data_IF_729341834877
#
_entry.id   IF_729341834877
#
_cell.length_a   1.000
_cell.length_b   1.000
_cell.length_c   1.000
_cell.angle_alpha   90.00
_cell.angle_beta   90.00
_cell.angle_gamma   90.00
#
_symmetry.space_group_name_H-M   'P 1'
#
loop_
_entity.id
_entity.type
_entity.pdbx_description
1 polymer ?
#
# COMPACT_ATOMS: atom_id res chain seq x y z
N UNK A 1 16.63 2.62 21.97
CA UNK A 1 15.17 2.71 20.60
C UNK A 1 14.34 4.01 20.97
N UNK A 2 14.96 4.91 19.79
CA UNK A 2 13.65 6.20 20.00
C UNK A 2 12.09 5.94 19.78
N UNK A 3 11.49 6.80 19.60
CA UNK A 3 10.16 6.65 19.67
C UNK A 3 9.73 6.33 17.76
N UNK A 4 10.62 7.08 17.31
CA UNK A 4 10.53 7.49 15.63
C UNK A 4 11.10 5.62 15.24
N UNK A 5 11.97 5.49 15.78
CA UNK A 5 12.38 3.88 15.50
C UNK A 5 11.62 2.91 15.38
N UNK A 6 10.82 3.02 16.94
CA UNK A 6 9.79 2.29 17.25
C UNK A 6 8.85 2.02 16.47
N UNK A 7 8.48 2.85 15.77
CA UNK A 7 7.34 3.13 14.71
C UNK A 7 7.91 2.93 13.60
N UNK A 8 8.65 3.16 12.76
CA UNK A 8 9.53 2.35 11.93
C UNK A 8 9.55 0.92 11.70
N UNK A 9 9.64 0.38 13.10
CA UNK A 9 9.82 -1.18 13.66
C UNK A 9 8.21 -1.72 13.22
N UNK A 10 7.53 -1.43 13.68
CA UNK A 10 5.67 -1.54 13.96
C UNK A 10 5.37 -1.43 12.24
N UNK A 11 5.54 -0.21 11.96
CA UNK A 11 5.26 -0.30 10.18
C UNK A 11 5.72 -1.28 9.20
N UNK A 12 7.22 -1.86 9.69
CA UNK A 12 7.64 -3.29 9.06
C UNK A 12 7.10 -4.60 9.28
N UNK A 13 7.23 -4.44 10.23
CA UNK A 13 6.25 -5.65 10.97
C UNK A 13 5.24 -6.25 10.77
N UNK A 14 4.21 -4.89 10.41
CA UNK A 14 2.48 -5.02 10.33
C UNK A 14 2.97 -5.50 8.68
N UNK A 15 4.15 -4.87 7.70
CA UNK A 15 3.28 -4.82 6.42
C UNK A 15 4.13 -6.30 5.43
N UNK A 16 5.33 -6.82 6.65
CA UNK A 16 5.69 -8.06 6.54
C UNK A 16 5.07 -9.11 6.74
N UNK A 17 4.16 -8.87 8.01
CA UNK A 17 3.15 -10.11 8.40
C UNK A 17 2.02 -10.17 7.42
N UNK A 18 1.39 -8.67 6.87
CA UNK A 18 0.39 -8.93 5.60
C UNK A 18 1.02 -8.84 4.19
N UNK A 19 2.27 -9.13 3.92
CA UNK A 19 2.64 -9.60 2.79
C UNK A 19 3.21 -10.95 2.47
N UNK A 20 2.91 -11.92 4.04
CA UNK A 20 3.12 -13.07 4.29
C UNK A 20 1.34 -13.77 3.94
N UNK A 21 0.34 -12.97 4.35
CA UNK A 21 -1.00 -13.56 4.23
C UNK A 21 -1.65 -13.03 2.90
N UNK A 22 -0.76 -12.22 2.08
CA UNK A 22 -1.51 -12.09 0.58
C UNK A 22 -0.51 -12.71 -0.27
N UNK A 23 0.17 -13.30 -0.10
CA UNK A 23 1.49 -14.45 -0.56
C UNK A 23 0.51 -15.96 -0.44
N UNK A 24 -0.25 -15.99 0.46
CA UNK A 24 -1.40 -16.58 0.78
C UNK A 24 -2.33 -17.47 -0.50
N UNK A 25 -2.83 -16.03 -0.32
CA UNK A 25 -3.92 -16.16 -1.63
C UNK A 25 -3.57 -16.50 -3.24
N UNK A 26 -4.50 -17.44 -3.79
CA UNK A 26 -4.24 -17.68 -5.18
C UNK A 26 -4.81 -16.52 -5.61
N UNK A 27 -4.14 -16.69 -7.36
CA UNK A 27 -3.83 -15.69 -8.38
C UNK A 27 -5.08 -15.30 -8.59
N UNK A 28 -6.62 -16.95 -8.94
CA UNK A 28 -7.66 -16.27 -8.94
C UNK A 28 -8.45 -15.48 -8.30
N UNK A 29 -7.96 -15.76 -6.70
CA UNK A 29 -8.67 -15.01 -5.49
C UNK A 29 -8.77 -13.68 -5.62
N UNK A 30 -7.25 -13.45 -5.88
CA UNK A 30 -7.05 -11.80 -5.86
C UNK A 30 -7.95 -11.10 -6.95
N UNK A 31 -8.29 -11.50 -7.71
CA UNK A 31 -9.39 -11.32 -8.45
C UNK A 31 -10.71 -11.04 -8.66
N UNK A 32 -11.40 -12.19 -7.14
CA UNK A 32 -12.59 -12.08 -7.03
C UNK A 32 -12.96 -11.09 -6.33
N UNK A 33 -14.07 -10.85 -6.60
CA UNK A 33 -15.32 -9.35 -5.88
C UNK A 33 -16.60 -10.48 -5.61
N UNK A 34 -16.86 -9.84 -4.02
CA UNK A 34 -18.23 -10.24 -3.77
C UNK A 34 -19.85 -10.03 -4.46
N UNK A 35 -18.85 -8.95 -5.22
CA UNK A 35 -20.01 -8.30 -6.34
C UNK A 35 -19.57 -7.36 -6.91
N UNK A 36 -20.19 -6.99 -8.44
CA UNK A 36 -19.51 -6.05 -9.26
C UNK A 36 -19.12 -4.88 -8.74
N UNK A 37 -19.76 -3.96 -7.71
CA UNK A 37 -19.61 -3.20 -7.23
C UNK A 37 -18.42 -2.73 -6.17
N UNK A 38 -17.87 -3.99 -5.46
CA UNK A 38 -17.54 -4.80 -4.57
C UNK A 38 -15.72 -4.38 -4.78
N UNK A 39 -14.74 -4.03 -4.35
CA UNK A 39 -13.32 -3.96 -4.83
C UNK A 39 -12.86 -5.66 -4.74
N UNK A 40 -11.87 -5.78 -5.47
CA UNK A 40 -11.35 -7.38 -5.63
C UNK A 40 -10.02 -7.26 -4.25
N UNK A 41 -9.49 -8.20 -4.18
CA UNK A 41 -8.60 -8.25 -3.11
C UNK A 41 -7.36 -7.61 -3.46
N UNK A 42 -7.23 -7.65 -5.14
CA UNK A 42 -6.21 -6.77 -5.76
C UNK A 42 -6.05 -5.41 -5.44
N UNK A 43 -7.30 -4.98 -5.58
CA UNK A 43 -8.01 -3.33 -5.37
C UNK A 43 -7.27 -3.17 -3.84
N UNK A 44 -8.01 -3.81 -3.07
CA UNK A 44 -8.06 -3.74 -1.37
C UNK A 44 -6.03 -3.44 -1.29
N UNK A 45 -5.41 -4.29 -2.16
CA UNK A 45 -4.01 -4.34 -1.61
C UNK A 45 -3.11 -3.18 -1.94
N UNK A 46 -3.65 -2.85 -3.24
CA UNK A 46 -3.17 -1.51 -3.59
C UNK A 46 -3.79 -0.37 -3.02
N UNK A 47 -4.57 -0.23 -2.63
CA UNK A 47 -5.33 0.58 -1.67
C UNK A 47 -4.49 1.25 -0.71
N UNK A 48 -3.93 -0.69 0.39
CA UNK A 48 -3.11 -0.51 1.35
C UNK A 48 -2.04 0.07 1.09
N UNK A 49 -1.02 -0.51 -0.19
CA UNK A 49 -0.01 -0.09 -0.24
C UNK A 49 0.25 1.28 -0.97
N UNK A 50 -0.79 2.41 -1.16
CA UNK A 50 -0.73 3.63 -1.47
C UNK A 50 -1.02 4.33 -0.26
N UNK A 51 -2.10 3.91 0.40
CA UNK A 51 -2.01 5.12 1.55
C UNK A 51 -1.05 5.01 2.30
N UNK A 52 -0.07 4.43 2.37
CA UNK A 52 1.37 5.27 2.92
C UNK A 52 1.95 6.59 1.95
N UNK A 53 1.69 6.55 0.63
CA UNK A 53 2.21 7.21 -0.17
C UNK A 53 1.32 8.92 0.03
N UNK A 54 -0.07 8.58 0.70
CA UNK A 54 -1.03 9.34 0.64
C UNK A 54 -0.60 9.76 2.05
N UNK A 55 -1.00 9.70 3.11
CA UNK A 55 -0.14 9.72 4.10
C UNK A 55 1.04 10.47 4.54
N UNK A 56 1.83 10.39 3.68
CA UNK A 56 3.05 11.12 3.22
C UNK A 56 2.57 12.66 2.92
N UNK A 57 1.85 12.60 1.69
CA UNK A 57 1.38 14.03 1.25
C UNK A 57 0.75 14.59 2.14
N UNK A 58 -0.47 14.26 2.95
CA UNK A 58 -0.88 14.85 3.81
C UNK A 58 0.21 15.31 4.74
N UNK A 59 0.85 14.76 5.59
CA UNK A 59 1.78 15.09 6.63
C UNK A 59 2.86 16.08 5.87
N UNK A 60 3.15 16.38 4.57
CA UNK A 60 3.41 17.06 4.42
C UNK A 60 3.14 18.70 4.05
N UNK A 61 2.36 18.27 3.32
CA UNK A 61 1.29 19.91 3.27
C UNK A 61 0.27 19.90 4.39
N UNK A 62 0.41 19.72 5.69
CA UNK A 62 -0.16 20.26 7.05
C UNK A 62 -1.12 19.77 7.20
N UNK A 63 -1.74 18.57 6.55
CA UNK A 63 -2.84 17.88 6.74
C UNK A 63 -3.95 18.02 5.64
N UNK A 64 -3.52 18.31 4.45
CA UNK A 64 -4.60 18.79 3.06
C UNK A 64 -3.54 17.93 2.34
N UNK A 65 -4.78 16.95 1.59
CA UNK A 65 -4.29 16.33 0.09
C UNK A 65 -3.97 17.35 -0.75
N UNK A 66 -4.79 18.49 -1.33
CA UNK A 66 -4.64 18.95 -2.25
C UNK A 66 -4.94 18.39 -3.55
N UNK A 67 -4.03 18.15 -4.45
CA UNK A 67 -4.15 18.06 -5.63
C UNK A 67 -3.55 16.43 -5.87
N UNK A 68 -3.13 15.80 -5.26
CA UNK A 68 -2.99 14.64 -5.04
C UNK A 68 -3.35 13.76 -5.85
N UNK A 69 -3.06 12.95 -6.91
CA UNK A 69 -2.76 11.82 -7.99
C UNK A 69 -1.90 10.73 -7.26
N UNK A 70 -3.24 9.47 -7.24
CA UNK A 70 -1.88 8.57 -6.91
C UNK A 70 -1.07 7.54 -7.91
N UNK A 71 -0.13 7.58 -7.39
CA UNK A 71 0.67 7.28 -9.18
C UNK A 71 0.34 5.86 -9.46
N UNK A 72 -0.37 5.21 -8.64
CA UNK A 72 -0.05 3.68 -9.51
C UNK A 72 -1.89 3.70 -9.89
N UNK A 73 -2.33 4.58 -9.80
CA UNK A 73 -4.13 4.25 -10.67
C UNK A 73 -3.80 4.01 -12.25
N UNK A 74 -4.70 3.48 -12.75
CA UNK A 74 -4.61 2.87 -13.78
C UNK A 74 -3.58 2.01 -14.66
N UNK A 75 -2.48 1.62 -13.21
CA UNK A 75 -1.84 0.52 -13.64
C UNK A 75 -2.81 -0.76 -13.72
N UNK A 76 -2.63 -1.66 -14.89
CA UNK A 76 -3.02 -3.11 -14.63
C UNK A 76 -2.79 -3.46 -12.99
N UNK A 77 -3.49 -4.57 -12.91
CA UNK A 77 -3.28 -6.01 -11.93
C UNK A 77 -2.64 -6.88 -12.67
N UNK A 78 -1.66 -7.21 -12.41
CA UNK A 78 -0.39 -8.13 -12.89
C UNK A 78 -0.35 -9.70 -11.85
N UNK A 79 0.69 -9.29 -11.16
CA UNK A 79 1.47 -10.02 -9.60
C UNK A 79 1.03 -9.02 -8.76
N UNK A 80 1.05 -10.19 -7.30
CA UNK A 80 1.56 -9.79 -6.51
C UNK A 80 2.75 -9.21 -6.06
N UNK A 81 3.48 -9.67 -6.73
CA UNK A 81 4.96 -9.03 -6.58
C UNK A 81 5.29 -7.78 -7.32
N UNK A 82 4.68 -7.51 -8.58
CA UNK A 82 4.66 -6.44 -9.62
C UNK A 82 3.88 -5.28 -8.29
N UNK A 83 2.98 -5.29 -7.49
CA UNK A 83 2.08 -4.39 -7.09
C UNK A 83 3.26 -3.76 -5.50
N UNK A 84 4.11 -4.77 -5.08
CA UNK A 84 5.00 -4.93 -3.90
C UNK A 84 5.76 -3.73 -4.51
N UNK A 85 6.76 -4.82 -5.18
CA UNK A 85 7.84 -3.84 -6.41
C UNK A 85 7.42 -2.57 -6.76
N UNK A 86 6.55 -2.19 -6.90
CA UNK A 86 5.94 -0.89 -7.52
C UNK A 86 5.64 0.38 -6.63
N UNK A 87 4.70 -0.20 -5.22
CA UNK A 87 4.62 0.65 -4.36
C UNK A 87 5.75 0.72 -3.40
N UNK A 88 7.33 0.44 -3.75
CA UNK A 88 8.43 0.22 -2.76
C UNK A 88 9.12 1.33 -2.77
N UNK A 89 9.07 1.90 -3.44
CA UNK A 89 9.54 3.76 -3.63
C UNK A 89 8.98 4.22 -2.91
N UNK A 90 7.91 4.82 -3.22
CA UNK A 90 6.63 5.40 -2.45
C UNK A 90 6.84 4.67 -0.87
N UNK A 91 6.70 4.07 -0.44
CA UNK A 91 6.90 3.46 0.61
C UNK A 91 7.89 3.73 1.27
N UNK A 92 9.64 3.69 0.69
CA UNK A 92 10.94 4.26 1.27
C UNK A 92 10.89 5.70 1.56
N UNK A 93 10.54 6.60 0.90
CA UNK A 93 9.80 7.99 1.26
C UNK A 93 9.37 7.99 2.56
N UNK A 94 8.29 7.34 2.46
CA UNK A 94 7.21 7.52 4.07
C UNK A 94 8.13 6.86 4.98
N UNK A 95 8.88 6.42 4.83
CA UNK A 95 9.07 5.65 6.68
C UNK A 95 10.60 7.03 6.45
N UNK A 96 11.44 7.33 5.39
CA UNK A 96 12.38 8.32 6.11
C UNK A 96 12.24 9.60 6.17
N UNK A 97 10.96 9.83 6.49
CA UNK A 97 10.49 11.46 6.52
C UNK A 97 10.75 11.69 7.89
#
# INVERSE_FOLDING_TARGET
MNATELLILNFEEVRRRSIKIWKSISEEQLFWKPDPEAMSCFEMIRHVLESENIYHHIIINRGVLGNYQCPLTGNPYTTLEDEIRNAQPYREKFLKM
#
